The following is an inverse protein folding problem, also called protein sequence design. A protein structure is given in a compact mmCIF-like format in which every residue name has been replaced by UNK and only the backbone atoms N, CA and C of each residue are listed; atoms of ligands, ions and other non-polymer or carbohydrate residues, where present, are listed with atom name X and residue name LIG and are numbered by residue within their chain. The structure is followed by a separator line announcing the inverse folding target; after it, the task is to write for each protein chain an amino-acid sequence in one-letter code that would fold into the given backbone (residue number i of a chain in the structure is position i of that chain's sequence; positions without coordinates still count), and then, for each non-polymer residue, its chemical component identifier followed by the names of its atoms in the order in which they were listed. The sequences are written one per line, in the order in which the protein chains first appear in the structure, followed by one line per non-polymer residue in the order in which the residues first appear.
data_IF_721800016570
#
_entry.id   IF_721800016570
#
_cell.length_a   1.000
_cell.length_b   1.000
_cell.length_c   1.000
_cell.angle_alpha   90.00
_cell.angle_beta   90.00
_cell.angle_gamma   90.00
#
_symmetry.space_group_name_H-M   'P 1'
#
loop_
_entity.id
_entity.type
_entity.pdbx_description
1 polymer ?
#
# COMPACT_ATOMS: atom_id res chain seq x y z
N UNK A 1 -23.18 -48.30 48.77
CA UNK A 1 -23.52 -47.03 48.25
C UNK A 1 -22.65 -45.95 47.71
N UNK A 2 -22.05 -45.37 49.19
CA UNK A 2 -21.09 -44.51 49.45
C UNK A 2 -19.97 -44.12 48.14
N UNK A 3 -19.63 -46.00 47.64
CA UNK A 3 -18.36 -45.90 47.04
C UNK A 3 -19.14 -45.28 45.52
N UNK A 4 -20.44 -45.66 44.78
CA UNK A 4 -20.66 -45.41 44.05
C UNK A 4 -20.99 -44.01 43.63
N UNK A 5 -21.58 -43.30 44.75
CA UNK A 5 -21.75 -41.93 44.64
C UNK A 5 -20.04 -41.25 44.45
N UNK A 6 -19.11 -41.38 45.05
CA UNK A 6 -17.44 -41.26 44.98
C UNK A 6 -17.24 -41.22 43.71
N UNK A 7 -17.71 -42.08 42.95
CA UNK A 7 -17.47 -42.45 41.55
C UNK A 7 -18.30 -41.87 40.81
N UNK A 8 -19.37 -41.54 40.87
CA UNK A 8 -19.91 -40.23 40.22
C UNK A 8 -19.82 -38.88 40.32
N UNK A 9 -19.66 -38.38 41.61
CA UNK A 9 -18.54 -37.43 41.73
C UNK A 9 -17.55 -36.94 40.89
N UNK A 10 -16.68 -37.77 41.34
CA UNK A 10 -15.42 -38.13 40.55
C UNK A 10 -15.52 -37.81 38.66
N UNK A 11 -16.28 -38.88 37.93
CA UNK A 11 -16.80 -38.59 37.10
C UNK A 11 -17.04 -37.54 36.39
N UNK A 12 -18.16 -36.76 37.35
CA UNK A 12 -18.96 -35.18 36.94
C UNK A 12 -17.38 -34.22 36.98
N UNK A 13 -16.90 -34.48 37.96
CA UNK A 13 -16.01 -33.58 37.87
C UNK A 13 -14.90 -33.65 36.77
N UNK A 14 -14.30 -34.78 36.68
CA UNK A 14 -13.57 -34.68 35.16
C UNK A 14 -14.28 -34.61 34.05
N UNK A 15 -15.33 -34.85 33.80
CA UNK A 15 -16.66 -33.97 32.44
C UNK A 15 -16.17 -32.27 32.87
N UNK A 16 -16.42 -32.01 33.64
CA UNK A 16 -16.74 -30.72 33.84
C UNK A 16 -15.09 -29.50 33.56
N UNK A 17 -14.24 -30.77 34.13
CA UNK A 17 -12.55 -30.32 33.90
C UNK A 17 -12.28 -30.18 32.56
N UNK A 18 -13.04 -31.13 31.70
CA UNK A 18 -12.95 -31.97 30.54
C UNK A 18 -13.41 -31.07 29.41
N UNK A 19 -14.39 -30.44 29.95
CA UNK A 19 -15.50 -29.36 29.35
C UNK A 19 -14.92 -28.06 29.18
N UNK A 20 -14.62 -27.36 30.39
CA UNK A 20 -13.57 -26.28 30.99
C UNK A 20 -12.40 -26.38 30.02
N UNK A 21 -11.42 -27.70 29.96
CA UNK A 21 -10.21 -27.72 28.93
C UNK A 21 -11.01 -28.08 27.41
N UNK A 22 -11.98 -28.50 27.04
CA UNK A 22 -12.60 -28.14 25.59
C UNK A 22 -13.27 -26.90 25.29
N UNK A 23 -13.10 -25.84 26.20
CA UNK A 23 -14.05 -24.50 25.79
C UNK A 23 -12.78 -23.91 24.75
N UNK A 24 -13.25 -23.11 24.02
CA UNK A 24 -12.23 -22.52 23.13
C UNK A 24 -11.73 -21.19 24.01
N UNK A 25 -10.04 -21.42 24.60
CA UNK A 25 -9.54 -20.63 25.27
C UNK A 25 -9.41 -18.91 24.47
N UNK A 26 -10.16 -18.41 24.51
CA UNK A 26 -9.92 -16.63 24.11
C UNK A 26 -8.71 -16.08 24.51
N UNK A 27 -8.23 -15.53 23.83
CA UNK A 27 -7.47 -14.49 24.52
C UNK A 27 -7.79 -13.22 25.14
N UNK A 28 -7.43 -13.06 26.29
CA UNK A 28 -7.30 -11.77 27.10
C UNK A 28 -6.89 -10.56 26.33
N UNK A 29 -8.21 -9.61 25.85
CA UNK A 29 -7.93 -8.34 24.88
C UNK A 29 -6.52 -7.58 26.02
N UNK A 30 -6.29 -7.92 27.23
CA UNK A 30 -5.63 -7.00 28.12
C UNK A 30 -4.23 -7.99 28.55
N UNK A 31 -3.69 -8.97 28.42
CA UNK A 31 -3.50 -10.03 28.06
C UNK A 31 -1.67 -9.63 27.19
N UNK A 32 -0.69 -9.90 28.39
CA UNK A 32 0.82 -9.12 27.00
C UNK A 32 0.66 -9.61 25.90
N UNK A 33 0.05 -11.10 25.16
CA UNK A 33 0.18 -11.33 24.26
C UNK A 33 -0.66 -10.36 23.17
N UNK A 34 -1.64 -10.03 23.40
CA UNK A 34 -2.56 -9.47 22.51
C UNK A 34 -1.55 -7.76 22.67
N UNK A 35 -1.33 -7.35 23.44
CA UNK A 35 -0.79 -6.20 23.23
C UNK A 35 0.54 -5.83 22.82
N UNK A 36 1.05 -7.09 22.60
CA UNK A 36 2.37 -7.12 22.09
C UNK A 36 2.23 -7.77 20.74
N UNK A 37 1.22 -8.37 20.20
CA UNK A 37 0.67 -8.66 18.81
C UNK A 37 0.16 -7.07 18.11
N UNK A 38 -0.75 -6.44 19.06
CA UNK A 38 -1.83 -5.73 18.29
C UNK A 38 -0.52 -4.46 17.96
N UNK A 39 0.46 -4.29 18.58
CA UNK A 39 1.81 -3.32 18.62
C UNK A 39 2.51 -3.97 17.49
N UNK A 40 3.05 -4.99 17.50
CA UNK A 40 4.25 -5.65 16.33
C UNK A 40 2.62 -5.69 14.53
N UNK A 41 1.73 -6.09 14.83
CA UNK A 41 0.72 -5.86 13.83
C UNK A 41 0.64 -4.49 13.16
N UNK A 42 0.78 -3.77 13.82
CA UNK A 42 0.67 -2.31 13.53
C UNK A 42 1.59 -1.76 12.61
N UNK A 43 3.01 -1.93 13.24
CA UNK A 43 4.44 -1.87 12.66
C UNK A 43 4.38 -2.63 11.26
N UNK A 44 4.11 -3.55 11.42
CA UNK A 44 3.84 -4.68 10.23
C UNK A 44 2.96 -4.10 9.08
N UNK A 45 2.02 -3.87 9.50
CA UNK A 45 0.58 -3.48 8.47
C UNK A 45 1.37 -1.69 8.29
N UNK A 46 2.31 -1.20 8.73
CA UNK A 46 2.65 0.29 7.94
C UNK A 46 3.72 -0.03 7.24
N UNK A 47 4.65 -0.86 7.29
CA UNK A 47 5.88 -1.52 6.82
C UNK A 47 5.23 -2.53 5.44
N UNK A 48 4.48 -3.10 5.31
CA UNK A 48 3.43 -3.59 4.28
C UNK A 48 2.98 -2.73 3.31
N UNK A 49 1.89 -1.65 3.56
CA UNK A 49 2.07 -0.68 3.08
C UNK A 49 3.08 -0.09 1.96
N UNK A 50 4.07 0.19 2.69
CA UNK A 50 5.29 0.47 1.72
C UNK A 50 5.54 -0.64 0.77
N UNK A 51 4.85 -1.97 0.52
CA UNK A 51 5.39 -2.75 -0.47
C UNK A 51 4.29 -2.39 -1.80
N UNK A 52 3.17 -1.77 -1.81
CA UNK A 52 1.66 -1.46 -2.37
C UNK A 52 2.76 -0.66 -3.77
N UNK A 53 3.51 0.63 -3.31
CA UNK A 53 4.39 1.33 -4.50
C UNK A 53 4.99 0.95 -5.42
N UNK A 54 5.59 -0.63 -4.77
CA UNK A 54 6.58 -1.38 -5.28
C UNK A 54 6.21 -1.96 -7.35
N UNK A 55 4.79 -1.68 -7.14
CA UNK A 55 3.97 -2.33 -8.32
C UNK A 55 4.18 -0.98 -9.15
N UNK A 56 4.31 -0.25 -8.78
CA UNK A 56 4.34 0.88 -9.50
C UNK A 56 5.96 1.60 -10.52
N UNK A 57 6.70 0.72 -9.65
CA UNK A 57 8.57 0.77 -10.68
C UNK A 57 8.22 -0.49 -11.45
N UNK A 58 7.43 -1.55 -11.66
CA UNK A 58 7.22 -2.79 -12.85
C UNK A 58 7.41 -2.72 -14.03
N UNK A 59 6.70 -1.20 -14.43
CA UNK A 59 6.34 -0.65 -16.16
C UNK A 59 8.27 -0.07 -15.82
N UNK A 60 8.70 -0.43 -17.30
CA UNK A 60 10.16 -0.54 -17.84
C UNK A 60 10.12 0.55 -18.86
N UNK A 61 10.46 1.43 -19.54
CA UNK A 61 10.92 2.24 -20.79
C UNK A 61 12.70 1.75 -21.16
N UNK A 62 12.25 1.22 -22.59
CA UNK A 62 13.24 0.61 -23.02
C UNK A 62 14.14 1.47 -24.11
N UNK A 63 14.86 2.59 -23.49
CA UNK A 63 15.35 3.74 -24.12
C UNK A 63 15.95 3.18 -25.72
N UNK A 64 16.50 2.47 -25.77
CA UNK A 64 17.08 2.31 -27.58
C UNK A 64 15.83 1.78 -28.24
N UNK A 65 14.98 0.91 -27.78
CA UNK A 65 13.45 0.09 -28.51
C UNK A 65 12.53 1.52 -28.62
N UNK A 66 12.29 2.10 -27.64
CA UNK A 66 11.21 2.90 -27.45
C UNK A 66 10.47 2.19 -27.59
N UNK A 67 10.17 1.53 -26.59
CA UNK A 67 8.89 0.54 -26.18
C UNK A 67 9.04 0.63 -24.47
N UNK A 68 7.50 0.01 -24.13
CA UNK A 68 7.42 -0.13 -22.91
C UNK A 68 7.54 -1.35 -22.20
N UNK A 69 8.19 -2.01 -22.04
CA UNK A 69 8.68 -3.07 -20.88
C UNK A 69 8.19 -3.22 -19.52
N UNK A 70 7.93 -5.08 -19.24
CA UNK A 70 7.91 -5.38 -17.81
C UNK A 70 9.05 -5.70 -17.06
N UNK A 71 9.08 -5.51 -16.25
CA UNK A 71 10.01 -5.92 -15.20
C UNK A 71 9.78 -7.24 -14.42
N UNK A 72 10.07 -8.17 -14.94
CA UNK A 72 9.56 -9.59 -14.57
C UNK A 72 9.94 -10.06 -13.44
N UNK A 73 11.37 -9.42 -13.22
CA UNK A 73 11.91 -10.18 -11.81
C UNK A 73 11.31 -9.40 -11.00
N UNK A 74 11.37 -7.91 -10.78
CA UNK A 74 10.61 -7.23 -9.63
C UNK A 74 8.93 -7.34 -9.52
N UNK A 75 8.32 -7.77 -10.80
CA UNK A 75 7.01 -8.38 -10.76
C UNK A 75 7.00 -9.33 -9.73
N UNK A 76 7.55 -10.71 -10.03
CA UNK A 76 7.26 -11.74 -9.50
C UNK A 76 7.73 -11.66 -7.84
N UNK A 77 9.07 -10.84 -7.59
CA UNK A 77 9.18 -10.36 -5.76
C UNK A 77 8.67 -9.38 -4.98
N UNK A 78 7.74 -8.38 -5.82
CA UNK A 78 6.74 -7.55 -5.41
C UNK A 78 5.46 -8.41 -4.99
N UNK A 79 5.02 -9.17 -5.52
CA UNK A 79 3.87 -10.34 -5.78
C UNK A 79 4.23 -11.69 -4.33
N UNK A 80 5.32 -12.00 -4.42
CA UNK A 80 6.00 -12.84 -3.01
C UNK A 80 5.64 -12.48 -1.88
N UNK A 81 6.57 -10.73 -1.92
CA UNK A 81 6.60 -10.14 -0.87
C UNK A 81 4.82 -9.89 -0.07
N UNK A 82 4.22 -9.41 -1.26
CA UNK A 82 2.95 -8.77 -1.05
C UNK A 82 2.31 -10.15 -0.51
N UNK A 83 2.43 -11.39 -0.86
CA UNK A 83 1.27 -12.83 -0.80
C UNK A 83 1.98 -12.84 0.91
N UNK A 84 3.33 -12.57 1.49
CA UNK A 84 3.64 -12.58 2.78
C UNK A 84 3.07 -11.88 3.57
N UNK A 85 3.15 -10.71 3.14
CA UNK A 85 2.59 -9.50 4.34
C UNK A 85 0.65 -9.90 4.16
N UNK A 86 0.09 -10.10 3.06
CA UNK A 86 -1.37 -10.73 3.35
C UNK A 86 -1.58 -12.56 4.60
N UNK A 87 -0.77 -12.82 4.53
CA UNK A 87 -1.01 -14.15 5.18
C UNK A 87 -0.49 -13.17 6.70
N UNK A 88 -0.17 -12.31 7.23
CA UNK A 88 0.34 -11.70 8.57
C UNK A 88 -1.30 -10.96 8.55
N UNK A 89 -1.74 -10.56 7.67
CA UNK A 89 -3.58 -9.92 7.84
C UNK A 89 -4.42 -11.21 8.10
N UNK A 90 -4.34 -12.10 7.38
CA UNK A 90 -5.37 -13.24 7.41
C UNK A 90 -4.89 -13.75 9.15
N UNK A 91 -4.29 -14.01 10.03
CA UNK A 91 -3.47 -14.19 10.98
C UNK A 91 -4.15 -13.50 12.09
N UNK A 92 -3.99 -11.83 11.69
CA UNK A 92 -4.48 -10.90 12.31
C UNK A 92 -6.11 -10.94 12.50
N UNK A 93 -6.76 -11.51 11.63
CA UNK A 93 -8.34 -11.65 11.39
C UNK A 93 -8.87 -12.85 12.20
N UNK A 94 -7.99 -13.69 12.62
CA UNK A 94 -7.74 -15.16 13.15
C UNK A 94 -7.86 -14.77 14.39
N UNK A 95 -6.64 -13.88 15.09
CA UNK A 95 -6.98 -13.79 16.66
C UNK A 95 -7.63 -12.81 16.59
N UNK A 96 -8.68 -11.60 16.18
CA UNK A 96 -9.40 -11.27 16.27
C UNK A 96 -10.56 -11.96 16.45
N UNK A 97 -10.71 -12.83 15.51
CA UNK A 97 -12.01 -13.88 15.95
C UNK A 97 -11.45 -14.75 17.89
N UNK A 98 -10.34 -14.31 17.85
CA UNK A 98 -10.25 -15.32 19.35
C UNK A 98 -9.88 -14.70 20.68
N UNK A 99 -10.19 -13.26 20.05
CA UNK A 99 -10.02 -12.45 21.21
C UNK A 99 -11.32 -11.94 21.79
N UNK A 100 -11.40 -12.01 23.60
CA UNK A 100 -12.33 -12.22 24.18
C UNK A 100 -12.20 -10.09 24.19
N UNK A 101 -13.46 -9.66 24.64
CA UNK A 101 -14.02 -8.00 24.74
C UNK A 101 -14.02 -7.43 26.12
N UNK A 102 -13.95 -6.60 26.36
CA UNK A 102 -14.56 -5.79 27.35
C UNK A 102 -16.00 -4.23 26.87
N UNK A 103 -16.82 -5.19 27.34
CA UNK A 103 -18.22 -4.16 27.36
C UNK A 103 -17.99 -2.75 27.90
N UNK A 104 -18.64 -1.84 27.48
CA UNK A 104 -18.67 -0.22 27.99
C UNK A 104 -19.46 -0.20 29.08
N UNK A 105 -20.30 -1.12 29.38
CA UNK A 105 -21.27 -0.73 30.41
C UNK A 105 -20.97 -1.86 31.77
N UNK A 106 -20.87 -1.66 32.48
CA UNK A 106 -20.72 -1.83 34.06
C UNK A 106 -19.54 -1.55 35.03
N UNK A 107 -19.43 0.04 34.99
CA UNK A 107 -18.70 0.31 36.30
C UNK A 107 -19.69 -0.17 37.84
N UNK A 108 -20.52 -0.36 37.96
CA UNK A 108 -21.30 -0.59 38.88
C UNK A 108 -20.97 -2.00 39.67
N UNK A 109 -20.00 -2.61 39.99
CA UNK A 109 -20.27 -3.69 40.06
C UNK A 109 -18.76 -3.88 40.33
N UNK A 110 -17.53 -2.91 40.40
CA UNK A 110 -16.11 -2.97 40.59
C UNK A 110 -15.43 -4.18 40.02
N UNK A 111 -15.96 -5.27 39.31
CA UNK A 111 -15.53 -6.14 38.31
C UNK A 111 -15.80 -6.01 37.30
N UNK A 112 -15.03 -6.33 36.28
CA UNK A 112 -14.98 -6.21 35.01
C UNK A 112 -14.68 -6.96 34.22
N UNK A 113 -16.01 -8.06 33.48
CA UNK A 113 -16.33 -9.07 33.31
C UNK A 113 -15.68 -9.16 31.73
N UNK A 114 -15.02 -10.03 31.04
CA UNK A 114 -14.68 -10.14 29.65
C UNK A 114 -16.12 -10.74 28.95
N UNK A 115 -16.34 -10.75 28.03
CA UNK A 115 -17.32 -11.86 27.34
C UNK A 115 -16.31 -12.32 26.52
N UNK A 116 -16.20 -13.87 26.48
CA UNK A 116 -15.79 -14.93 25.84
C UNK A 116 -16.47 -15.95 25.45
N UNK A 117 -17.63 -15.77 24.83
CA UNK A 117 -18.93 -16.75 24.24
C UNK A 117 -18.24 -16.13 23.03
N UNK A 118 -18.21 -17.00 22.36
CA UNK A 118 -17.81 -17.34 20.30
C UNK A 118 -18.98 -16.70 19.89
N UNK A 119 -20.31 -16.75 20.28
CA UNK A 119 -21.30 -16.05 19.47
C UNK A 119 -21.04 -14.66 19.24
N UNK A 120 -20.55 -14.17 20.96
CA UNK A 120 -21.04 -12.43 21.08
C UNK A 120 -19.43 -11.83 20.43
N UNK A 121 -18.72 -12.61 20.29
CA UNK A 121 -17.70 -12.33 20.32
C UNK A 121 -17.06 -11.97 18.47
N UNK A 122 -17.80 -12.94 17.94
CA UNK A 122 -17.98 -12.93 16.46
C UNK A 122 -18.93 -11.94 16.12
N UNK A 123 -20.49 -11.85 16.54
CA UNK A 123 -20.76 -10.86 16.31
C UNK A 123 -20.48 -9.58 16.08
N UNK A 124 -19.77 -9.19 17.46
CA UNK A 124 -19.39 -7.64 17.46
C UNK A 124 -18.22 -7.49 16.75
N UNK A 125 -17.02 -8.54 16.41
CA UNK A 125 -16.09 -8.22 15.57
C UNK A 125 -16.81 -7.79 14.07
N UNK A 126 -17.78 -9.13 13.21
CA UNK A 126 -18.49 -8.65 11.94
C UNK A 126 -18.77 -7.33 11.93
N UNK A 127 -19.63 -6.98 12.50
CA UNK A 127 -20.26 -6.10 12.99
C UNK A 127 -19.52 -4.44 12.96
N UNK A 128 -18.28 -4.52 12.97
CA UNK A 128 -17.36 -3.62 13.49
C UNK A 128 -16.34 -3.50 12.53
N UNK A 129 -15.13 -3.91 12.48
CA UNK A 129 -13.76 -4.02 11.78
C UNK A 129 -13.84 -5.10 10.50
N UNK A 130 -14.59 -5.71 10.89
CA UNK A 130 -14.01 -7.58 9.77
C UNK A 130 -14.34 -7.17 8.30
N UNK A 131 -15.06 -6.05 7.92
CA UNK A 131 -15.41 -6.05 6.51
C UNK A 131 -14.05 -5.17 6.01
N UNK A 132 -13.63 -4.08 6.56
CA UNK A 132 -12.44 -3.26 6.20
C UNK A 132 -11.23 -4.15 6.50
N UNK A 133 -10.89 -5.15 7.50
CA UNK A 133 -9.79 -6.42 7.55
C UNK A 133 -10.07 -6.80 6.39
N UNK A 134 -11.15 -7.47 5.96
CA UNK A 134 -11.05 -8.38 5.18
C UNK A 134 -10.91 -7.98 3.85
N UNK A 135 -10.89 -6.63 3.35
CA UNK A 135 -10.82 -6.25 1.98
C UNK A 135 -9.21 -5.51 2.17
N UNK A 136 -8.84 -5.37 3.38
CA UNK A 136 -7.49 -5.02 3.63
C UNK A 136 -6.75 -6.82 2.92
N UNK A 137 -6.88 -7.57 3.26
CA UNK A 137 -6.20 -8.99 3.54
C UNK A 137 -6.68 -9.49 1.82
N UNK A 138 -7.67 -8.70 0.77
CA UNK A 138 -7.28 -9.35 -0.44
C UNK A 138 -6.02 -9.27 -1.62
N UNK A 139 -5.68 -10.14 -1.84
CA UNK A 139 -4.27 -10.56 -2.70
C UNK A 139 -4.90 -9.58 -4.26
N UNK A 140 -5.57 -8.66 -4.64
CA UNK A 140 -5.97 -8.30 -5.83
C UNK A 140 -4.84 -7.51 -6.66
N UNK A 141 -4.10 -7.16 -6.59
CA UNK A 141 -2.65 -6.84 -7.27
C UNK A 141 -2.30 -8.16 -7.85
N UNK A 142 -2.14 -9.00 -6.50
CA UNK A 142 -1.09 -10.21 -6.59
C UNK A 142 -1.92 -11.45 -8.41
N UNK A 143 -3.30 -11.14 -7.47
CA UNK A 143 -4.61 -12.04 -8.77
C UNK A 143 -4.12 -11.42 -10.18
N UNK A 144 -4.09 -10.15 -10.06
CA UNK A 144 -4.37 -9.19 -11.47
C UNK A 144 -3.21 -9.41 -12.55
N UNK A 145 -2.17 -9.61 -11.31
CA UNK A 145 -1.20 -9.51 -12.47
C UNK A 145 -0.56 -10.93 -12.53
N UNK A 146 -0.78 -11.51 -12.29
CA UNK A 146 -0.14 -13.37 -12.24
C UNK A 146 -1.23 -14.26 -13.13
N UNK A 147 -2.63 -13.97 -12.79
CA UNK A 147 -4.02 -14.31 -12.92
C UNK A 147 -4.84 -13.82 -14.19
N UNK A 148 -4.99 -12.60 -14.42
CA UNK A 148 -5.80 -11.78 -15.29
C UNK A 148 -4.95 -11.64 -16.40
N UNK A 149 -3.46 -10.87 -16.06
CA UNK A 149 -2.60 -9.98 -17.48
C UNK A 149 -2.08 -11.21 -18.30
N UNK A 150 -2.24 -12.59 -17.82
CA UNK A 150 -1.37 -13.21 -18.47
C UNK A 150 -2.36 -14.34 -19.29
N UNK A 151 -3.52 -13.91 -19.00
CA UNK A 151 -4.58 -14.79 -19.81
C UNK A 151 -5.44 -13.65 -20.72
N UNK A 152 -5.18 -12.16 -20.74
CA UNK A 152 -6.01 -11.67 -21.55
C UNK A 152 -5.05 -11.79 -23.13
N UNK A 153 -5.84 -12.26 -23.83
CA UNK A 153 -5.51 -12.29 -25.52
C UNK A 153 -5.84 -11.60 -26.06
N UNK A 154 -4.11 -10.55 -26.39
CA UNK A 154 -4.13 -9.60 -26.70
C UNK A 154 -2.90 -8.71 -26.24
N UNK A 155 -2.46 -8.10 -27.13
CA UNK A 155 -1.27 -6.88 -26.63
C UNK A 155 -1.83 -6.28 -25.05
N UNK A 156 -0.96 -5.88 -24.42
CA UNK A 156 -0.95 -5.49 -23.42
C UNK A 156 -1.59 -3.99 -23.62
N UNK A 157 -2.79 -3.36 -23.13
CA UNK A 157 -3.59 -2.51 -24.30
C UNK A 157 -3.67 -1.65 -22.89
N UNK A 158 -3.88 -0.43 -23.04
CA UNK A 158 -4.40 0.92 -22.83
C UNK A 158 -5.20 0.84 -21.76
N UNK A 159 -6.41 -0.09 -21.76
CA UNK A 159 -7.23 -1.11 -20.93
C UNK A 159 -6.87 -1.48 -19.80
N UNK A 160 -5.88 -2.58 -20.04
CA UNK A 160 -4.83 -3.21 -18.98
C UNK A 160 -4.18 -2.64 -17.97
N UNK A 161 -3.85 -1.67 -18.05
CA UNK A 161 -2.70 -0.66 -17.56
C UNK A 161 -3.48 0.30 -16.70
N UNK A 162 -4.76 0.61 -17.20
CA UNK A 162 -5.82 1.29 -16.31
C UNK A 162 -6.18 0.53 -15.36
N UNK A 163 -6.73 -0.78 -15.72
CA UNK A 163 -7.44 -1.71 -15.01
C UNK A 163 -6.67 -1.89 -13.67
N UNK A 164 -5.08 -2.62 -14.26
CA UNK A 164 -4.13 -2.62 -13.43
C UNK A 164 -3.58 -1.90 -11.74
N UNK A 165 -3.72 0.04 -12.59
CA UNK A 165 -3.96 0.91 -11.44
C UNK A 165 -4.86 1.09 -10.42
N UNK A 166 -6.06 0.88 -11.16
CA UNK A 166 -7.42 1.06 -10.51
C UNK A 166 -7.51 -0.12 -9.32
N UNK A 167 -7.04 -1.55 -9.53
CA UNK A 167 -6.67 -2.50 -8.58
C UNK A 167 -5.99 -2.25 -7.87
N UNK A 168 -4.89 -1.89 -8.23
CA UNK A 168 -3.74 -1.45 -6.69
C UNK A 168 -4.42 -0.18 -5.81
N UNK A 169 -4.60 0.77 -6.76
CA UNK A 169 -5.19 2.19 -5.95
C UNK A 169 -7.07 2.01 -4.79
N UNK A 170 -7.23 0.63 -4.88
CA UNK A 170 -8.77 0.50 -4.57
C UNK A 170 -8.10 -0.75 -3.52
N UNK A 171 -6.56 -1.39 -4.00
CA UNK A 171 -6.34 -2.17 -3.04
C UNK A 171 -5.64 -1.50 -1.58
N UNK A 172 -5.05 -0.23 -1.98
CA UNK A 172 -4.46 0.83 -1.12
C UNK A 172 -5.24 1.14 -0.43
N UNK A 173 -6.46 1.83 -0.51
CA UNK A 173 -7.51 2.47 0.35
C UNK A 173 -7.77 1.99 1.35
N UNK A 174 -8.20 0.25 1.58
CA UNK A 174 -8.98 0.02 2.46
C UNK A 174 -7.36 -0.31 3.08
N UNK A 175 -6.53 -0.36 2.80
CA UNK A 175 -5.04 -1.13 3.42
C UNK A 175 -4.87 0.38 4.64
N UNK A 176 -4.99 1.20 3.87
CA UNK A 176 -4.54 2.71 4.51
C UNK A 176 -5.84 3.28 6.16
N UNK A 177 -6.87 2.87 5.21
CA UNK A 177 -8.16 2.88 6.33
C UNK A 177 -8.13 1.98 7.39
N UNK A 178 -7.77 0.76 7.23
CA UNK A 178 -7.37 -0.35 8.38
C UNK A 178 -6.03 -0.57 8.77
N UNK A 179 -5.09 0.26 8.68
CA UNK A 179 -3.76 0.61 9.22
C UNK A 179 -4.32 2.17 10.32
N UNK A 180 -4.67 3.06 9.73
CA UNK A 180 -5.67 4.42 10.51
C UNK A 180 -6.54 3.99 11.55
N UNK A 181 -7.49 3.32 11.71
CA UNK A 181 -8.39 2.54 12.41
C UNK A 181 -7.76 1.72 13.52
N UNK A 182 -6.80 1.07 12.57
CA UNK A 182 -5.84 0.32 13.66
C UNK A 182 -5.08 0.97 15.16
N UNK A 183 -4.50 1.60 14.23
CA UNK A 183 -3.77 2.81 14.69
C UNK A 183 -4.14 3.54 15.91
N UNK A 184 -5.36 4.05 15.84
CA UNK A 184 -6.24 4.81 16.54
C UNK A 184 -6.87 4.00 17.83
N UNK A 185 -7.23 2.68 17.76
CA UNK A 185 -7.36 1.46 18.35
C UNK A 185 -6.10 1.35 19.63
N UNK A 186 -5.05 1.01 18.57
CA UNK A 186 -4.14 0.64 19.47
C UNK A 186 -3.50 1.69 20.84
N UNK A 187 -2.97 2.84 19.89
CA UNK A 187 -3.19 4.23 20.73
C UNK A 187 -3.93 4.17 22.05
N UNK A 188 -5.24 4.17 21.90
CA UNK A 188 -5.88 3.90 22.88
C UNK A 188 -5.94 3.09 23.85
N UNK A 189 -5.47 2.21 23.51
CA UNK A 189 -5.88 0.75 24.78
C UNK A 189 -4.12 0.75 24.91
N UNK A 190 -3.36 0.76 24.29
CA UNK A 190 -1.58 0.40 25.25
C UNK A 190 -0.71 1.69 24.97
N UNK A 191 -1.73 3.09 24.68
CA UNK A 191 -0.32 4.13 24.65
C UNK A 191 1.09 3.91 23.88
N UNK A 192 1.05 2.79 22.84
CA UNK A 192 2.22 2.29 22.62
C UNK A 192 3.47 3.39 21.82
N UNK A 193 2.41 5.15 21.82
CA UNK A 193 3.92 5.69 21.31
C UNK A 193 4.30 6.90 22.44
N UNK A 194 3.45 6.71 23.81
CA UNK A 194 3.83 7.61 24.98
C UNK A 194 4.53 6.48 26.12
N UNK A 195 4.91 5.72 25.74
CA UNK A 195 6.10 4.56 26.15
C UNK A 195 7.18 5.58 26.47
N UNK A 196 7.58 5.66 25.43
CA UNK A 196 8.76 6.49 25.28
C UNK A 196 8.92 7.78 24.57
N UNK A 197 9.65 8.79 25.08
CA UNK A 197 9.11 10.18 24.46
C UNK A 197 9.57 10.29 23.05
N UNK A 198 10.29 9.42 22.28
CA UNK A 198 11.14 9.70 21.14
C UNK A 198 9.81 8.68 20.36
N UNK A 199 9.31 7.59 20.75
CA UNK A 199 8.64 7.08 19.75
C UNK A 199 7.59 7.77 18.80
N UNK A 200 6.84 8.51 19.39
CA UNK A 200 6.17 9.29 18.77
C UNK A 200 6.73 9.82 17.16
N UNK A 201 7.46 10.64 17.79
CA UNK A 201 8.36 11.09 16.83
C UNK A 201 9.20 10.67 15.75
N UNK A 202 10.01 9.23 16.24
CA UNK A 202 10.76 8.57 15.60
C UNK A 202 9.56 7.49 14.79
N UNK A 203 7.92 7.11 14.86
CA UNK A 203 6.99 6.80 14.23
C UNK A 203 6.50 7.93 12.76
N UNK A 204 6.12 8.83 13.64
CA UNK A 204 6.04 10.42 12.87
C UNK A 204 7.31 10.41 11.18
N UNK A 205 8.23 10.34 11.86
CA UNK A 205 9.18 10.04 10.83
C UNK A 205 9.28 9.01 10.46
N UNK A 206 9.26 7.80 10.58
CA UNK A 206 8.84 6.79 9.51
C UNK A 206 7.91 7.09 8.59
N UNK A 207 6.47 7.44 9.16
CA UNK A 207 5.02 7.81 8.11
C UNK A 207 5.48 8.91 7.03
N UNK A 208 6.20 9.81 7.40
CA UNK A 208 7.24 10.83 6.44
C UNK A 208 7.86 10.20 5.43
N UNK A 209 8.80 9.20 5.71
CA UNK A 209 9.28 8.57 4.82
C UNK A 209 8.52 7.74 4.05
N UNK A 210 7.79 7.10 4.77
CA UNK A 210 6.45 5.96 3.44
C UNK A 210 5.98 6.96 2.49
N UNK A 211 5.16 8.03 3.15
CA UNK A 211 4.87 9.33 2.43
C UNK A 211 5.83 9.39 1.34
N UNK A 212 7.07 9.81 1.29
CA UNK A 212 8.15 10.34 -0.07
C UNK A 212 8.04 9.27 -0.51
N UNK A 213 7.95 8.14 0.11
CA UNK A 213 8.25 6.76 -0.96
C UNK A 213 7.20 6.59 -2.03
N UNK A 214 6.09 6.60 -1.31
CA UNK A 214 4.46 6.13 -1.74
C UNK A 214 4.47 7.43 -3.41
N UNK A 215 4.41 8.63 -2.78
CA UNK A 215 4.99 9.68 -4.11
C UNK A 215 5.66 9.62 -4.65
N UNK A 216 6.99 9.29 -4.70
CA UNK A 216 8.28 8.82 -5.59
C UNK A 216 7.53 7.92 -6.71
N UNK A 217 6.96 6.87 -5.85
CA UNK A 217 6.43 5.90 -6.67
C UNK A 217 5.54 6.43 -7.73
N UNK A 218 4.35 7.48 -7.00
CA UNK A 218 3.41 7.61 -8.09
C UNK A 218 4.20 8.80 -9.11
N UNK A 219 5.40 9.57 -9.27
CA UNK A 219 5.77 10.36 -9.73
C UNK A 219 6.51 9.38 -10.89
N UNK A 220 7.32 8.20 -10.46
CA UNK A 220 7.59 7.52 -11.77
C UNK A 220 6.57 7.05 -12.69
N UNK A 221 5.43 6.61 -11.95
CA UNK A 221 4.62 6.15 -12.82
C UNK A 221 4.11 6.98 -13.52
N UNK A 222 3.69 7.83 -13.30
CA UNK A 222 3.16 9.06 -14.06
C UNK A 222 4.21 9.25 -15.29
N UNK A 223 5.42 9.54 -14.41
CA UNK A 223 6.41 9.77 -16.05
C UNK A 223 6.06 9.27 -17.04
N UNK A 224 6.56 7.39 -16.49
CA UNK A 224 6.25 6.51 -17.75
C UNK A 224 5.04 7.03 -18.60
N UNK A 225 3.99 6.96 -17.97
CA UNK A 225 2.60 7.23 -18.72
C UNK A 225 2.69 8.58 -19.29
N UNK A 226 3.21 9.47 -18.90
CA UNK A 226 3.66 10.97 -19.64
C UNK A 226 4.69 10.81 -21.17
N UNK A 227 5.55 10.40 -20.65
CA UNK A 227 6.66 9.14 -21.95
C UNK A 227 5.29 8.36 -23.43
N UNK A 228 4.49 7.73 -22.67
CA UNK A 228 3.56 6.64 -23.45
C UNK A 228 2.37 7.85 -24.12
N UNK A 229 2.52 9.12 -22.95
CA UNK A 229 1.63 9.95 -24.08
C UNK A 229 1.85 10.59 -25.33
N UNK A 230 2.69 10.85 -24.75
CA UNK A 230 3.67 11.60 -26.00
C UNK A 230 3.83 10.06 -27.25
N UNK A 231 3.78 9.14 -27.01
CA UNK A 231 4.21 8.32 -27.83
C UNK A 231 3.19 8.22 -28.65
N UNK A 232 2.42 7.83 -27.79
CA UNK A 232 1.15 7.87 -28.54
C UNK A 232 0.17 8.99 -29.44
N UNK A 233 0.42 10.21 -28.99
CA UNK A 233 0.22 10.85 -29.70
C UNK A 233 0.85 10.89 -31.26
N UNK A 234 2.42 10.87 -30.87
CA UNK A 234 3.31 11.13 -32.16
C UNK A 234 2.95 9.43 -33.17
N UNK A 235 2.44 8.60 -32.47
CA UNK A 235 2.51 7.43 -33.25
C UNK A 235 0.63 7.98 -34.07
N UNK A 236 -0.38 8.32 -33.71
CA UNK A 236 -1.39 8.55 -34.25
C UNK A 236 -0.88 9.31 -35.27
N UNK A 237 -0.39 10.50 -35.51
CA UNK A 237 0.64 11.60 -36.77
C UNK A 237 1.10 10.46 -37.47
N UNK A 238 1.64 9.50 -37.26
CA UNK A 238 2.70 8.44 -38.60
C UNK A 238 1.32 7.10 -38.41
N UNK A 239 0.09 7.17 -38.13
CA UNK A 239 -0.57 6.08 -38.34
C UNK A 239 0.32 4.78 -38.16
N UNK A 240 0.76 4.79 -36.66
CA UNK A 240 1.16 3.53 -36.63
C UNK A 240 0.44 2.79 -35.89
N UNK A 241 0.49 1.42 -35.49
CA UNK A 241 -0.34 1.12 -34.54
C UNK A 241 -0.25 0.55 -33.14
N UNK A 242 -0.73 1.48 -32.21
CA UNK A 242 -0.38 1.34 -30.58
C UNK A 242 0.37 0.13 -30.11
N UNK A 243 -0.05 -0.86 -30.65
CA UNK A 243 -0.06 -2.18 -30.11
C UNK A 243 1.64 -2.70 -30.07
N UNK A 244 2.13 -1.67 -30.96
CA UNK A 244 3.94 -1.79 -31.04
C UNK A 244 4.76 -0.55 -30.54
N UNK A 245 3.75 -0.24 -29.42
CA UNK A 245 4.77 1.17 -28.22
C UNK A 245 4.99 -0.26 -27.45
N UNK A 246 4.80 -1.03 -26.98
CA UNK A 246 4.71 -2.37 -26.01
C UNK A 246 5.80 -3.33 -26.31
N UNK A 247 6.96 -3.44 -25.67
CA UNK A 247 7.55 -4.56 -25.96
C UNK A 247 7.48 -6.19 -26.34
N UNK A 248 7.64 -6.35 -27.46
CA UNK A 248 6.80 -8.05 -27.50
C UNK A 248 7.75 -8.46 -28.71
N UNK A 249 7.28 -9.65 -28.67
CA UNK A 249 8.00 -10.73 -29.65
C UNK A 249 7.73 -10.16 -31.00
N UNK A 250 6.21 -9.96 -31.77
CA UNK A 250 5.30 -9.74 -32.76
C UNK A 250 5.51 -8.01 -33.22
N UNK A 251 6.36 -7.27 -32.24
CA UNK A 251 6.70 -6.09 -32.51
C UNK A 251 7.41 -5.87 -34.06
N UNK A 252 6.99 -5.10 -34.74
CA UNK A 252 7.56 -4.58 -36.18
C UNK A 252 7.84 -3.52 -36.44
N UNK A 253 9.24 -2.88 -36.60
CA UNK A 253 9.38 -1.44 -37.45
C UNK A 253 10.40 -0.95 -36.15
N UNK A 254 10.95 -0.06 -36.86
CA UNK A 254 11.69 0.92 -36.38
C UNK A 254 10.90 2.09 -35.71
N UNK A 255 11.01 2.02 -34.14
CA UNK A 255 10.44 3.73 -33.67
C UNK A 255 11.58 4.81 -33.23
N UNK A 256 12.34 4.68 -34.22
CA UNK A 256 13.21 5.93 -33.55
C UNK A 256 12.68 7.28 -33.79
N UNK A 257 11.96 7.73 -34.54
CA UNK A 257 11.07 8.61 -34.24
C UNK A 257 10.55 9.37 -33.60
N UNK A 258 10.35 8.61 -32.25
CA UNK A 258 9.59 9.17 -30.87
C UNK A 258 10.94 9.58 -30.36
N UNK A 259 12.10 9.59 -30.14
CA UNK A 259 12.96 10.45 -30.33
C UNK A 259 12.65 11.96 -30.43
N UNK A 260 12.27 12.48 -32.14
CA UNK A 260 12.64 13.63 -32.65
C UNK A 260 11.20 14.03 -32.04
N UNK A 261 10.05 12.93 -32.04
CA UNK A 261 8.36 13.51 -31.91
C UNK A 261 8.16 13.53 -30.25
N UNK A 262 9.04 13.45 -29.03
CA UNK A 262 9.32 13.29 -27.82
C UNK A 262 9.97 14.23 -27.41
N UNK A 263 10.68 14.77 -27.64
CA UNK A 263 12.10 15.49 -27.47
C UNK A 263 12.03 15.99 -25.83
N UNK A 264 12.66 15.95 -24.38
CA UNK A 264 13.38 15.81 -23.53
C UNK A 264 13.83 17.52 -23.49
N UNK A 265 12.53 18.47 -23.35
CA UNK A 265 12.84 19.72 -23.44
C UNK A 265 12.71 20.23 -21.92
N UNK A 266 13.51 21.50 -21.80
CA UNK A 266 12.92 22.18 -20.77
C UNK A 266 12.34 23.64 -20.90
N UNK A 267 11.16 23.82 -20.25
CA UNK A 267 10.50 25.14 -20.65
C UNK A 267 10.71 25.96 -21.19
N UNK A 268 11.67 26.72 -20.73
CA UNK A 268 12.54 27.82 -21.16
C UNK A 268 12.88 27.26 -23.29
N UNK A 269 13.08 25.97 -23.53
CA UNK A 269 13.24 25.76 -24.73
C UNK A 269 12.19 25.17 -25.62
N UNK A 270 11.27 24.94 -24.38
CA UNK A 270 9.81 24.77 -25.75
C UNK A 270 9.11 25.88 -26.40
N UNK A 271 9.84 26.35 -27.67
CA UNK A 271 9.46 27.15 -28.26
C UNK A 271 8.02 26.87 -29.46
N UNK A 272 7.94 25.51 -29.59
CA UNK A 272 7.27 25.31 -30.46
C UNK A 272 5.40 24.52 -29.96
N UNK A 273 4.48 24.86 -29.92
CA UNK A 273 3.33 24.68 -29.76
C UNK A 273 2.68 23.27 -29.98
N UNK A 274 3.34 22.75 -30.76
CA UNK A 274 3.41 21.13 -30.69
C UNK A 274 4.59 20.41 -30.37
N UNK A 275 5.23 20.97 -29.46
CA UNK A 275 6.56 20.42 -28.57
C UNK A 275 5.84 19.41 -27.61
N UNK A 276 5.61 18.46 -26.62
CA UNK A 276 5.34 17.93 -25.49
C UNK A 276 5.76 18.52 -24.50
N UNK A 277 4.81 19.40 -23.53
CA UNK A 277 5.39 19.45 -22.02
C UNK A 277 5.63 18.56 -21.02
N UNK A 278 6.98 17.73 -20.79
CA UNK A 278 6.77 16.90 -19.95
C UNK A 278 6.98 17.36 -18.23
N UNK A 279 6.82 18.56 -18.16
CA UNK A 279 6.35 19.44 -16.73
C UNK A 279 7.50 18.59 -15.69
N UNK A 280 7.20 18.35 -14.14
CA UNK A 280 7.31 17.97 -12.98
C UNK A 280 7.87 16.25 -13.57
N UNK A 281 7.38 15.75 -14.29
CA UNK A 281 7.92 14.30 -14.84
C UNK A 281 9.46 14.74 -15.58
N UNK A 282 9.83 15.47 -16.20
CA UNK A 282 10.83 15.49 -16.91
C UNK A 282 12.13 14.67 -16.76
N UNK A 283 12.47 15.46 -15.16
CA UNK A 283 13.38 14.58 -14.19
C UNK A 283 13.58 13.63 -14.63
N UNK A 284 12.57 12.69 -14.05
CA UNK A 284 12.45 11.20 -14.08
C UNK A 284 13.31 10.46 -15.57
N UNK A 285 12.75 11.48 -16.64
CA UNK A 285 13.39 11.06 -18.37
C UNK A 285 14.21 10.96 -18.45
N UNK A 286 14.89 12.52 -18.15
CA UNK A 286 16.03 12.78 -18.35
C UNK A 286 17.36 12.18 -17.70
N UNK A 287 17.18 11.97 -16.74
CA UNK A 287 17.94 10.70 -15.67
C UNK A 287 17.85 9.43 -15.81
N UNK A 288 16.85 8.92 -16.96
CA UNK A 288 16.51 7.87 -17.28
C UNK A 288 16.11 6.79 -16.09
N UNK A 289 16.17 7.24 -15.13
CA UNK A 289 15.18 6.22 -14.02
C UNK A 289 14.36 5.32 -14.01
N UNK A 290 13.27 5.67 -15.13
CA UNK A 290 12.30 5.03 -15.94
C UNK A 290 12.66 4.36 -16.70
N UNK A 291 14.04 3.75 -17.21
CA UNK A 291 14.23 2.69 -18.17
C UNK A 291 15.51 1.49 -17.14
N UNK A 292 16.29 2.17 -16.11
CA UNK A 292 16.44 1.06 -15.18
C UNK A 292 15.78 0.07 -15.03
N UNK A 293 16.62 -0.89 -14.63
CA UNK A 293 15.94 -2.68 -13.80
C UNK A 293 16.30 -2.10 -12.45
N UNK A 294 17.27 -1.27 -12.00
CA UNK A 294 18.14 -1.46 -10.55
C UNK A 294 16.83 -1.12 -9.75
N UNK A 295 16.28 -1.86 -9.06
CA UNK A 295 15.29 -1.81 -7.82
C UNK A 295 15.32 -0.67 -7.00
N UNK A 296 17.30 -0.93 -6.58
CA UNK A 296 17.58 0.18 -5.48
C UNK A 296 17.57 1.30 -6.18
N UNK A 297 18.36 1.15 -7.19
CA UNK A 297 17.42 3.13 -7.89
C UNK A 297 16.74 3.79 -7.86
N UNK A 298 15.68 2.88 -8.68
CA UNK A 298 14.44 3.50 -8.72
C UNK A 298 13.86 3.52 -6.93
N UNK A 299 14.31 3.01 -5.72
CA UNK A 299 13.24 3.38 -4.69
C UNK A 299 14.32 4.75 -4.02
N UNK A 300 15.27 4.50 -4.31
CA UNK A 300 16.08 5.64 -3.73
C UNK A 300 16.09 6.94 -4.10
N UNK A 301 15.91 7.01 -5.00
CA UNK A 301 15.79 8.35 -6.06
C UNK A 301 15.08 8.64 -6.24
N UNK A 302 13.57 7.75 -6.61
CA UNK A 302 12.47 8.47 -6.62
C UNK A 302 11.66 8.95 -5.47
N UNK A 303 11.74 7.59 -3.87
CA UNK A 303 12.08 8.51 -2.70
C UNK A 303 12.42 10.14 -2.41
N UNK A 304 13.73 9.87 -2.76
CA UNK A 304 14.27 11.06 -2.48
C UNK A 304 13.93 12.36 -3.20
N UNK A 305 13.77 12.03 -4.51
CA UNK A 305 11.95 13.18 -5.00
C UNK A 305 10.77 13.63 -4.58
N UNK A 306 10.68 12.65 -3.94
CA UNK A 306 9.24 12.56 -2.82
C UNK A 306 9.67 13.26 -1.87
N UNK A 307 10.96 13.54 -1.14
CA UNK A 307 11.10 13.55 0.20
C UNK A 307 11.43 15.27 -0.07
N UNK A 308 12.01 15.35 -1.23
CA UNK A 308 12.30 16.84 -1.82
C UNK A 308 10.88 17.65 -1.73
N UNK A 309 9.99 17.07 -2.35
CA UNK A 309 8.73 17.54 -2.79
C UNK A 309 8.06 17.78 -1.68
N UNK A 310 8.10 16.80 -0.71
CA UNK A 310 6.64 16.90 0.11
C UNK A 310 7.69 17.88 1.66
N UNK A 311 8.86 18.48 1.35
CA UNK A 311 9.55 18.78 2.59
C UNK A 311 9.43 20.45 1.76
N UNK A 312 9.83 20.70 0.89
CA UNK A 312 9.32 22.15 0.25
C UNK A 312 7.91 22.43 -0.21
N UNK A 313 6.64 21.29 0.76
CA UNK A 313 5.69 22.08 -0.01
C UNK A 313 5.34 22.10 -1.33
N UNK A 314 5.63 21.75 -2.41
CA UNK A 314 5.72 21.74 -3.50
C UNK A 314 6.21 22.62 -4.29
N UNK A 315 6.87 23.77 -3.73
CA UNK A 315 7.29 25.13 -4.62
C UNK A 315 8.26 24.77 -5.04
N UNK A 316 8.75 24.55 -5.97
CA UNK A 316 9.64 23.63 -6.81
C UNK A 316 9.16 23.20 -8.43
N UNK A 317 8.22 22.62 -7.71
CA UNK A 317 6.96 22.05 -8.78
C UNK A 317 7.06 22.65 -10.06
N UNK A 318 7.22 22.24 -11.36
CA UNK A 318 6.73 22.93 -12.94
C UNK A 318 5.98 22.15 -13.32
N UNK A 319 4.87 22.42 -12.66
CA UNK A 319 3.47 21.76 -13.53
C UNK A 319 3.41 22.27 -14.85
N UNK A 320 3.61 21.22 -16.01
CA UNK A 320 2.39 21.62 -17.35
C UNK A 320 1.46 21.64 -17.29
N UNK A 321 0.23 22.39 -17.95
CA UNK A 321 -0.91 22.58 -18.63
C UNK A 321 -2.11 21.25 -18.12
N UNK A 322 -1.37 20.26 -17.66
CA UNK A 322 -1.97 18.63 -17.87
C UNK A 322 -2.43 18.81 -16.36
N UNK A 323 -3.86 18.77 -16.53
CA UNK A 323 -4.84 18.97 -15.13
C UNK A 323 -4.01 17.52 -14.44
N UNK A 324 -4.07 16.33 -14.66
CA UNK A 324 -3.57 15.35 -13.85
C UNK A 324 -2.11 15.83 -12.97
N UNK A 325 -1.17 16.01 -13.55
CA UNK A 325 0.03 16.94 -12.93
C UNK A 325 -0.02 18.06 -11.48
N UNK A 326 -1.09 18.65 -12.30
CA UNK A 326 -1.51 20.18 -10.98
C UNK A 326 -1.94 19.50 -10.24
N UNK A 327 -3.06 18.27 -10.30
CA UNK A 327 -3.79 17.61 -8.91
C UNK A 327 -2.49 16.90 -8.57
N UNK A 328 -1.82 16.31 -8.74
CA UNK A 328 -0.87 15.42 -8.01
C UNK A 328 0.46 16.09 -7.49
N UNK A 329 0.51 17.86 -8.21
CA UNK A 329 1.07 18.62 -7.57
C UNK A 329 0.10 19.40 -6.18
N UNK A 330 -0.96 19.73 -6.29
CA UNK A 330 -1.65 19.88 -5.23
C UNK A 330 -1.88 19.15 -4.23
N UNK A 331 -1.46 17.62 -4.41
CA UNK A 331 -1.76 16.90 -3.25
C UNK A 331 -0.80 16.89 -2.67
N UNK A 332 0.90 16.70 -2.85
CA UNK A 332 1.99 16.47 -3.17
C UNK A 332 1.85 17.86 -1.92
N UNK A 333 1.50 19.40 -2.22
CA UNK A 333 1.65 20.04 -1.15
C UNK A 333 0.81 20.49 -0.13
N UNK A 334 -0.68 19.75 0.13
CA UNK A 334 -1.04 19.15 1.03
C UNK A 334 -1.30 18.48 2.13
N UNK A 335 -0.24 17.61 1.17
CA UNK A 335 -0.24 16.01 1.91
C UNK A 335 1.43 16.42 2.95
N UNK A 336 2.29 17.10 2.34
CA UNK A 336 3.42 18.11 2.57
C UNK A 336 3.45 18.81 3.70
N UNK A 337 2.32 19.65 3.87
CA UNK A 337 1.56 20.31 4.89
C UNK A 337 1.30 19.84 5.90
N UNK A 338 0.14 18.73 5.95
CA UNK A 338 0.10 17.81 7.31
C UNK A 338 0.77 17.02 7.70
N UNK A 339 1.95 16.46 6.88
CA UNK A 339 2.74 15.37 7.54
C UNK A 339 3.67 16.93 8.03
N UNK A 340 4.07 17.92 7.82
CA UNK A 340 5.33 19.03 8.79
C UNK A 340 4.81 19.71 9.85
N UNK A 341 3.33 19.57 9.64
CA UNK A 341 2.39 19.76 11.08
C UNK A 341 2.36 18.51 12.22
N UNK A 342 2.22 17.44 11.56
CA UNK A 342 2.23 16.29 11.87
C UNK A 342 3.63 16.30 12.89
N UNK A 343 5.04 16.31 12.30
CA UNK A 343 6.32 16.45 12.84
C UNK A 343 6.10 17.17 13.73
N UNK A 344 6.28 18.55 13.84
CA UNK A 344 6.28 19.61 14.62
C UNK A 344 5.40 19.85 16.17
N UNK A 345 4.51 19.17 15.78
CA UNK A 345 3.07 19.39 16.52
C UNK A 345 4.14 18.36 17.77
N UNK A 346 4.49 17.15 17.28
CA UNK A 346 4.98 15.81 18.35
C UNK A 346 6.58 16.13 19.14
N UNK A 347 6.99 17.29 18.41
CA UNK A 347 8.42 17.95 18.97
C UNK A 347 8.29 18.66 20.09
N UNK A 348 7.33 19.41 19.99
CA UNK A 348 7.09 20.69 21.42
C UNK A 348 5.94 19.99 22.24
N UNK A 349 5.49 18.72 22.52
CA UNK A 349 4.67 18.03 23.33
C UNK A 349 5.76 17.33 24.34
#
# INVERSE_FOLDING_TARGET
LRKKELLFLKEHRTKEERAESDSMKFFDPEGRFILLWNKTFLLCSVIALSLDPLFFYIPVIKGSQKCLDIDHKLKIGVCVLRSVADILYVFHIVIQFRTAYVPRYNHILGKREFIDEPHYVAKRYLTSYFIIDVLAALPLPQFAVLVIIPNLDGPASFWTENLLKFIIFSQYIPRVIQASLFYKKVTRISGFLTEKAWAGAGFNFFLYVLASHVVGALWYLFAVESELRCWHIACQRRNCESKYLYCGKDRVGDYGFLNTSCPLLERNEIKDSTNFDFGIFLDALQTRVVETRDIREKILYCSWWGLQSLSSLGQGLKASTFYGEVLFADFIAVIGLVLFALLLGNMQG
#
